data_IF_774075775356
#
_entry.id   IF_774075775356
#
_cell.length_a   1.000
_cell.length_b   1.000
_cell.length_c   1.000
_cell.angle_alpha   90.00
_cell.angle_beta   90.00
_cell.angle_gamma   90.00
#
_symmetry.space_group_name_H-M   'P 1'
#
loop_
_entity.id
_entity.type
_entity.pdbx_description
1 polymer ?
#
# COMPACT_ATOMS: atom_id res chain seq x y z
N UNK A 1 8.58 -16.48 2.65
CA UNK A 1 8.40 -15.37 3.55
C UNK A 1 8.75 -13.86 3.02
N UNK A 2 8.78 -12.80 2.39
CA UNK A 2 9.07 -11.95 1.90
C UNK A 2 8.83 -10.20 2.96
N UNK A 3 9.69 -9.74 2.65
CA UNK A 3 9.44 -7.91 2.93
C UNK A 3 9.52 -7.88 1.39
N UNK A 4 8.64 -6.08 1.38
CA UNK A 4 8.81 -6.17 -0.03
C UNK A 4 9.41 -4.66 -0.11
N UNK A 5 10.09 -3.84 -0.90
CA UNK A 5 9.89 -2.41 -0.31
C UNK A 5 9.73 -1.76 -2.37
N UNK A 6 8.47 -1.00 -2.38
CA UNK A 6 7.83 -0.51 -3.50
C UNK A 6 8.33 0.84 -3.14
N UNK A 7 9.01 1.30 -3.95
CA UNK A 7 9.37 3.04 -4.26
C UNK A 7 8.25 3.60 -5.29
N UNK A 8 7.47 4.18 -4.73
CA UNK A 8 6.63 4.91 -5.97
C UNK A 8 6.27 6.02 -5.99
N UNK A 9 7.74 6.88 -4.86
CA UNK A 9 8.29 8.11 -4.35
C UNK A 9 8.55 8.81 -5.71
N UNK A 10 9.41 8.61 -6.69
CA UNK A 10 9.55 9.08 -7.94
C UNK A 10 8.54 9.04 -8.95
N UNK A 11 7.27 8.23 -8.79
CA UNK A 11 6.11 8.43 -9.93
C UNK A 11 5.05 9.67 -9.72
N UNK A 12 4.09 9.61 -10.03
CA UNK A 12 3.26 10.69 -10.71
C UNK A 12 2.40 10.03 -9.84
N UNK A 13 1.38 11.53 -9.01
CA UNK A 13 0.06 11.09 -8.44
C UNK A 13 -1.00 10.04 -9.24
N UNK A 14 -0.96 10.57 -10.47
CA UNK A 14 -1.84 9.82 -11.73
C UNK A 14 -1.04 8.13 -11.91
N UNK A 15 0.53 7.84 -11.39
CA UNK A 15 0.63 6.71 -11.73
C UNK A 15 1.02 5.89 -10.26
N UNK A 16 1.35 6.47 -9.46
CA UNK A 16 1.61 6.34 -8.09
C UNK A 16 0.95 4.80 -7.52
N UNK A 17 -0.27 4.94 -7.77
CA UNK A 17 -1.66 3.69 -7.75
C UNK A 17 -0.83 2.42 -8.46
N UNK A 18 -0.85 2.53 -9.81
CA UNK A 18 -0.37 1.36 -10.82
C UNK A 18 0.94 0.75 -10.17
N UNK A 19 1.70 1.41 -9.93
CA UNK A 19 3.05 0.53 -9.55
C UNK A 19 2.96 0.01 -8.25
N UNK A 20 1.89 0.54 -7.24
CA UNK A 20 1.78 -0.32 -6.26
C UNK A 20 1.35 -1.24 -6.05
N UNK A 21 -0.19 -1.06 -7.37
CA UNK A 21 -0.92 -2.52 -7.18
C UNK A 21 -0.14 -3.49 -8.14
N UNK A 22 0.66 -3.21 -9.31
CA UNK A 22 1.48 -4.12 -9.91
C UNK A 22 2.66 -4.99 -8.85
N UNK A 23 3.10 -4.09 -7.90
CA UNK A 23 4.06 -4.60 -7.19
C UNK A 23 3.11 -5.90 -6.62
N UNK A 24 2.14 -5.40 -5.87
CA UNK A 24 1.61 -6.20 -4.97
C UNK A 24 0.96 -7.55 -5.62
N UNK A 25 0.44 -7.21 -6.75
CA UNK A 25 -0.16 -8.66 -7.70
C UNK A 25 1.13 -9.00 -7.95
N UNK A 26 2.69 -9.06 -8.55
CA UNK A 26 3.60 -9.94 -8.31
C UNK A 26 4.03 -10.49 -7.42
N UNK A 27 3.42 -10.10 -6.35
CA UNK A 27 3.71 -10.33 -4.71
C UNK A 27 3.01 -11.69 -4.32
N UNK A 28 1.71 -11.00 -4.59
CA UNK A 28 0.40 -12.19 -4.70
C UNK A 28 0.68 -13.60 -5.55
N UNK A 29 1.28 -13.29 -6.99
CA UNK A 29 1.47 -14.51 -8.00
C UNK A 29 2.76 -15.22 -7.65
N UNK A 30 3.52 -15.40 -6.36
CA UNK A 30 4.73 -15.56 -6.02
C UNK A 30 3.87 -16.66 -5.12
N UNK A 31 2.90 -16.74 -4.54
CA UNK A 31 2.50 -16.97 -3.60
C UNK A 31 2.70 -17.92 -2.16
N UNK A 32 3.66 -16.51 -2.09
CA UNK A 32 4.33 -16.60 -0.85
C UNK A 32 3.60 -15.71 0.13
N UNK A 33 3.65 -15.78 1.11
CA UNK A 33 3.58 -14.85 2.37
C UNK A 33 4.16 -13.60 2.34
N UNK A 34 3.94 -12.66 2.80
CA UNK A 34 4.74 -10.68 2.54
C UNK A 34 3.97 -10.22 3.61
N UNK A 35 5.17 -8.83 3.56
CA UNK A 35 4.58 -7.65 3.77
C UNK A 35 5.20 -6.68 3.00
N UNK A 36 4.74 -5.21 3.44
CA UNK A 36 5.43 -4.44 2.00
C UNK A 36 5.62 -3.58 2.86
N UNK A 37 6.54 -2.40 2.19
CA UNK A 37 6.75 -0.85 2.87
C UNK A 37 6.62 -0.28 1.42
N UNK A 38 5.97 0.73 1.41
CA UNK A 38 5.40 1.25 0.06
C UNK A 38 5.72 2.97 0.39
N UNK A 39 6.62 3.52 -0.17
CA UNK A 39 6.74 5.01 -0.32
C UNK A 39 6.12 5.88 -1.14
N UNK A 40 5.37 6.38 -0.81
CA UNK A 40 4.30 7.03 -1.97
C UNK A 40 5.46 8.80 -2.11
N UNK A 41 4.62 9.23 -2.91
CA UNK A 41 4.86 10.48 -3.65
C UNK A 41 4.72 11.78 -2.49
N UNK A 42 5.01 12.45 -2.50
CA UNK A 42 4.83 13.58 -1.36
C UNK A 42 3.71 14.79 -1.90
N UNK A 43 3.65 14.57 -2.92
CA UNK A 43 2.55 15.65 -3.59
C UNK A 43 1.53 15.10 -3.83
N UNK A 44 0.50 15.83 -3.46
CA UNK A 44 -0.89 15.43 -3.12
C UNK A 44 -1.59 15.71 -4.70
N UNK A 45 -2.55 14.82 -5.24
CA UNK A 45 -3.34 15.16 -6.21
C UNK A 45 -3.90 16.25 -6.38
N UNK A 46 -2.92 17.24 -7.24
CA UNK A 46 -4.18 18.45 -7.53
C UNK A 46 -5.06 17.82 -9.14
N UNK A 47 -6.29 18.01 -8.42
CA UNK A 47 -7.08 17.77 -8.93
C UNK A 47 -8.10 16.23 -8.98
N UNK A 48 -9.47 16.36 -8.43
CA UNK A 48 -10.32 15.56 -8.22
C UNK A 48 -10.53 14.85 -9.71
N UNK A 49 -10.08 14.15 -10.26
CA UNK A 49 -10.45 12.83 -11.01
C UNK A 49 -10.54 11.79 -10.59
N UNK A 50 -12.34 12.25 -10.96
CA UNK A 50 -13.18 10.67 -10.57
C UNK A 50 -12.86 9.57 -12.31
N UNK A 51 -12.08 10.43 -13.13
CA UNK A 51 -11.68 9.57 -13.91
C UNK A 51 -10.76 8.55 -13.94
N UNK A 52 -10.85 6.81 -13.36
CA UNK A 52 -10.03 6.08 -12.70
C UNK A 52 -10.52 5.32 -11.63
N UNK A 53 -11.76 6.10 -10.63
CA UNK A 53 -11.86 5.19 -9.09
C UNK A 53 -12.70 4.31 -9.85
N UNK A 54 -13.21 3.58 -10.96
CA UNK A 54 -14.23 2.78 -11.22
C UNK A 54 -13.05 1.14 -11.55
N UNK A 55 -12.07 1.89 -12.33
CA UNK A 55 -10.63 1.17 -12.93
C UNK A 55 -9.98 0.80 -11.37
N UNK A 56 -9.95 1.37 -10.32
CA UNK A 56 -8.47 0.96 -9.28
C UNK A 56 -10.19 -0.13 -8.43
N UNK A 57 -11.45 0.44 -8.17
CA UNK A 57 -11.90 -0.39 -7.69
C UNK A 57 -12.32 -2.08 -8.27
N UNK A 58 -11.68 -2.34 -9.97
CA UNK A 58 -11.65 -3.44 -10.16
C UNK A 58 -10.46 -4.17 -10.09
N UNK A 59 -9.20 -2.67 -9.76
CA UNK A 59 -7.95 -3.92 -9.56
C UNK A 59 -7.90 -4.19 -8.07
N UNK A 60 -8.36 -3.56 -7.69
CA UNK A 60 -8.94 -4.17 -6.12
C UNK A 60 -9.90 -5.22 -5.69
N UNK A 61 -10.47 -5.55 -6.44
CA UNK A 61 -11.43 -6.57 -6.57
C UNK A 61 -10.65 -7.72 -6.59
N UNK A 62 -9.67 -7.60 -7.99
CA UNK A 62 -8.61 -8.91 -8.50
C UNK A 62 -7.85 -9.41 -7.12
N UNK A 63 -7.23 -8.13 -7.00
CA UNK A 63 -5.74 -8.20 -5.95
C UNK A 63 -6.45 -8.97 -4.42
N UNK A 64 -7.55 -8.12 -4.23
CA UNK A 64 -8.00 -8.38 -2.79
C UNK A 64 -7.89 -10.12 -2.29
N UNK A 65 -8.54 -10.89 -2.70
CA UNK A 65 -8.23 -12.30 -2.23
C UNK A 65 -7.15 -13.06 -2.09
N UNK A 66 -6.32 -12.52 -2.97
CA UNK A 66 -4.52 -13.26 -2.82
C UNK A 66 -4.07 -12.30 -1.70
N UNK A 67 -4.39 -10.57 -1.24
CA UNK A 67 -3.96 -9.99 -0.18
C UNK A 67 -4.54 -10.76 1.26
N UNK A 68 -5.71 -11.12 1.58
CA UNK A 68 -6.35 -11.73 2.27
C UNK A 68 -5.69 -12.93 2.60
N UNK A 69 -5.21 -13.54 1.56
CA UNK A 69 -4.74 -14.99 1.79
C UNK A 69 -3.05 -14.85 2.22
N UNK A 70 -1.97 -13.72 1.79
CA UNK A 70 -0.88 -14.26 1.81
C UNK A 70 -0.31 -12.40 2.45
N UNK A 71 -0.77 -11.00 1.89
CA UNK A 71 -0.52 -10.41 2.89
C UNK A 71 -0.51 -9.98 4.96
N UNK A 72 0.48 -9.65 5.26
CA UNK A 72 0.70 -9.75 6.74
C UNK A 72 0.90 -8.36 7.11
N UNK A 73 0.68 -7.29 6.35
CA UNK A 73 1.06 -5.95 6.93
C UNK A 73 1.30 -4.79 5.46
N UNK A 74 1.03 -3.80 5.34
CA UNK A 74 1.31 -2.65 4.41
C UNK A 74 1.77 -1.92 5.05
N UNK A 75 3.21 -1.08 4.83
CA UNK A 75 3.28 0.40 5.81
C UNK A 75 3.70 1.20 4.61
N UNK A 76 3.06 2.20 4.58
CA UNK A 76 2.91 3.67 3.77
C UNK A 76 4.04 4.80 4.53
N UNK A 77 4.47 5.07 3.71
CA UNK A 77 5.60 6.46 3.94
C UNK A 77 5.66 7.16 3.68
N UNK A 78 4.88 8.26 4.30
CA UNK A 78 4.46 9.90 3.52
C UNK A 78 4.30 10.52 4.35
N UNK A 79 4.65 11.98 3.94
CA UNK A 79 4.54 13.12 4.92
C UNK A 79 3.80 12.82 6.04
N UNK A 80 3.77 13.70 7.28
CA UNK A 80 2.29 13.90 7.91
C UNK A 80 0.81 14.38 7.04
N UNK A 81 1.39 15.10 6.63
CA UNK A 81 0.64 16.01 6.12
C UNK A 81 -0.39 15.52 4.84
N UNK A 82 0.50 14.63 3.67
CA UNK A 82 -0.29 13.26 3.48
C UNK A 82 -0.79 12.42 3.90
N UNK A 83 -0.72 12.13 5.05
CA UNK A 83 -1.55 11.74 6.45
C UNK A 83 -2.34 12.06 6.73
N UNK A 84 -2.72 12.96 6.95
CA UNK A 84 -3.67 14.03 7.14
C UNK A 84 -4.98 14.08 6.11
N UNK A 85 -4.34 14.61 4.83
CA UNK A 85 -5.11 14.45 3.57
C UNK A 85 -5.76 12.95 3.55
N UNK A 86 -5.05 11.96 3.68
CA UNK A 86 -5.70 10.75 3.30
C UNK A 86 -6.27 10.21 4.36
N UNK A 87 -6.62 10.65 6.06
CA UNK A 87 -7.01 10.11 7.42
C UNK A 87 -7.98 9.04 7.13
N UNK A 88 -9.12 9.64 6.36
CA UNK A 88 -10.07 8.51 6.00
C UNK A 88 -9.75 7.18 5.47
N UNK A 89 -8.63 7.15 4.34
CA UNK A 89 -8.52 5.90 3.45
C UNK A 89 -7.46 5.49 4.40
N UNK A 90 -6.88 5.99 5.02
CA UNK A 90 -6.08 5.20 6.35
C UNK A 90 -6.94 4.53 7.48
N UNK A 91 -7.80 4.98 7.53
CA UNK A 91 -8.44 4.22 8.82
C UNK A 91 -9.57 3.00 8.29
N UNK A 92 -9.45 3.48 7.25
CA UNK A 92 -10.24 1.82 6.36
C UNK A 92 -9.23 0.90 5.41
N UNK A 93 -8.07 1.19 6.21
CA UNK A 93 -6.76 0.78 5.08
C UNK A 93 -6.95 -1.01 5.44
N UNK A 94 -7.28 -1.29 6.37
CA UNK A 94 -7.20 -2.81 6.56
C UNK A 94 -8.40 -3.54 6.26
N UNK A 95 -9.48 -2.85 6.02
CA UNK A 95 -10.93 -3.08 5.15
C UNK A 95 -10.61 -3.57 3.82
N UNK A 96 -9.83 -1.98 3.28
CA UNK A 96 -9.79 -1.79 1.98
C UNK A 96 -8.45 -3.07 1.06
N UNK A 97 -7.28 -3.44 1.90
CA UNK A 97 -6.30 -4.00 1.39
C UNK A 97 -6.64 -5.14 1.99
N UNK A 98 -7.26 -5.85 3.02
CA UNK A 98 -7.62 -6.78 3.68
C UNK A 98 -6.41 -7.35 4.50
N UNK A 99 -5.13 -6.77 5.00
CA UNK A 99 -4.60 -6.79 5.65
C UNK A 99 -4.04 -5.82 6.85
N UNK A 100 -3.26 -5.83 8.16
CA UNK A 100 -3.14 -4.43 8.73
C UNK A 100 -2.26 -3.72 7.67
N UNK A 101 -2.92 -2.09 8.30
CA UNK A 101 -2.08 -1.23 7.49
C UNK A 101 -1.32 -0.36 8.56
N UNK A 102 -0.22 0.53 8.40
CA UNK A 102 0.05 1.83 8.90
C UNK A 102 0.31 2.58 7.84
N UNK A 103 0.77 4.09 8.42
CA UNK A 103 1.16 5.15 7.54
C UNK A 103 2.06 5.57 8.68
N UNK A 104 3.24 6.16 7.72
CA UNK A 104 4.37 6.87 9.10
C UNK A 104 5.48 7.58 8.13
N UNK A 105 5.90 8.88 8.48
CA UNK A 105 6.93 9.47 7.49
C UNK A 105 7.97 9.03 7.73
N UNK A 106 8.87 7.51 8.50
CA UNK A 106 9.72 7.39 8.90
C UNK A 106 10.28 5.96 8.35
N UNK A 107 10.55 5.88 7.40
CA UNK A 107 10.75 4.43 6.18
C UNK A 107 11.74 3.76 7.24
N UNK A 108 12.03 3.67 8.76
CA UNK A 108 12.66 2.86 9.72
C UNK A 108 11.57 2.22 10.32
N UNK A 109 10.59 3.11 10.86
CA UNK A 109 9.57 2.76 11.53
C UNK A 109 8.62 1.96 10.50
N UNK A 110 8.48 2.08 8.97
CA UNK A 110 7.10 1.20 8.22
C UNK A 110 8.18 -0.20 8.36
N UNK A 111 9.66 0.18 8.33
CA UNK A 111 10.38 -1.61 8.10
C UNK A 111 10.56 -2.21 9.09
N UNK A 112 10.41 -1.91 10.19
CA UNK A 112 10.33 -2.38 11.24
C UNK A 112 8.75 -2.94 11.76
N UNK A 113 8.19 -2.26 11.59
CA UNK A 113 6.03 -2.51 11.88
C UNK A 113 6.24 -3.49 10.77
N UNK A 114 6.64 -3.70 9.58
CA UNK A 114 6.14 -4.33 8.36
C UNK A 114 7.20 -5.71 8.68
N UNK A 115 8.27 -6.00 9.28
CA UNK A 115 9.38 -7.34 9.69
C UNK A 115 8.61 -7.96 10.99
N UNK A 116 7.69 -6.99 12.10
CA UNK A 116 6.98 -6.97 13.02
C UNK A 116 5.94 -7.96 12.51
N UNK A 117 4.84 -8.01 11.81
CA UNK A 117 3.95 -8.09 11.00
C UNK A 117 4.48 -10.06 10.19
N UNK A 118 5.79 -10.03 10.01
CA UNK A 118 6.37 -11.10 9.06
C UNK A 118 6.36 -12.27 10.46
N UNK A 119 6.88 -11.74 11.63
CA UNK A 119 7.33 -12.42 13.05
C UNK A 119 6.03 -13.56 13.78
N UNK A 120 4.83 -12.31 13.24
CA UNK A 120 3.86 -13.14 14.21
C UNK A 120 2.94 -14.28 13.50
N UNK A 121 3.29 -14.91 13.07
CA UNK A 121 3.05 -16.20 11.97
C UNK A 121 3.38 -17.20 12.86
#
# INVERSE_FOLDING_TARGET
>A
MALLMVDASGATPASAHSVVFDALMAAVERRETFAAVVRMPETPPRGRRIAGAAERVRLLKRLRPGLVERCRGLAFVMSEEAQRNNAKALRSGAVIWGCPTMATDDPGQARSWALARLGEI
#
